data_IF_702230154110
#
_entry.id   IF_702230154110
#
_cell.length_a   1.000
_cell.length_b   1.000
_cell.length_c   1.000
_cell.angle_alpha   90.00
_cell.angle_beta   90.00
_cell.angle_gamma   90.00
#
_symmetry.space_group_name_H-M   'P 1'
#
loop_
_entity.id
_entity.type
_entity.pdbx_description
1 polymer ?
#
# COMPACT_ATOMS: atom_id res chain seq x y z
N UNK A 1 -6.84 13.92 5.02
CA UNK A 1 -6.89 15.11 4.22
C UNK A 1 -4.43 15.36 4.89
N UNK A 2 -4.52 16.24 3.76
CA UNK A 2 -3.21 16.10 4.36
C UNK A 2 -2.82 17.29 3.01
N UNK A 3 -1.71 18.54 3.63
CA UNK A 3 -0.63 19.58 2.47
C UNK A 3 -0.01 18.57 1.71
N UNK A 4 0.01 19.26 0.37
CA UNK A 4 0.88 18.35 -0.80
C UNK A 4 2.52 18.91 -0.51
N UNK A 5 2.96 17.85 -0.58
CA UNK A 5 4.69 18.04 -0.50
C UNK A 5 4.72 19.18 -1.40
N UNK A 6 6.63 19.39 -1.08
CA UNK A 6 6.91 20.45 -2.05
C UNK A 6 6.72 19.87 -3.73
N UNK A 7 7.26 18.66 -3.63
CA UNK A 7 7.68 17.68 -4.72
C UNK A 7 6.11 17.71 -4.97
N UNK A 8 4.94 17.53 -5.01
CA UNK A 8 3.91 17.67 -5.57
C UNK A 8 3.23 18.82 -6.03
N UNK A 9 3.61 20.04 -5.79
CA UNK A 9 2.92 21.08 -5.71
C UNK A 9 4.36 21.96 -6.49
N UNK A 10 5.17 21.74 -7.05
CA UNK A 10 6.33 22.50 -7.13
C UNK A 10 5.68 23.32 -8.62
N UNK A 11 4.73 22.75 -9.55
CA UNK A 11 4.37 23.08 -10.82
C UNK A 11 2.87 23.60 -10.65
N UNK A 12 2.45 24.17 -9.44
CA UNK A 12 0.96 25.16 -8.94
C UNK A 12 1.41 26.23 -9.33
N UNK A 13 0.27 26.70 -10.15
CA UNK A 13 0.69 28.55 -10.05
C UNK A 13 0.03 29.12 -8.63
N UNK A 14 0.91 29.43 -7.43
CA UNK A 14 0.23 29.77 -6.13
C UNK A 14 -1.21 30.74 -6.48
N UNK A 15 -2.32 30.23 -5.71
CA UNK A 15 -3.55 31.44 -5.82
C UNK A 15 -3.12 32.56 -4.98
N UNK A 16 -3.28 33.81 -5.32
CA UNK A 16 -3.17 35.22 -4.58
C UNK A 16 -3.36 35.30 -3.48
N UNK A 17 -2.50 34.74 -2.47
CA UNK A 17 -3.42 35.02 -1.36
C UNK A 17 -3.68 36.81 -1.07
N UNK A 18 -4.80 36.35 -0.88
CA UNK A 18 -5.48 37.71 0.06
C UNK A 18 -4.90 38.56 1.02
N UNK A 19 -4.26 40.21 1.23
CA UNK A 19 -3.36 40.32 2.17
C UNK A 19 -4.91 40.68 3.15
N UNK A 20 -5.88 40.95 3.31
CA UNK A 20 -7.13 41.29 4.19
C UNK A 20 -7.23 40.21 5.00
N UNK A 21 -7.15 40.09 6.58
CA UNK A 21 -7.52 39.24 7.44
C UNK A 21 -8.99 38.85 7.67
N UNK A 22 -9.83 39.67 7.05
CA UNK A 22 -11.30 39.60 7.42
C UNK A 22 -11.39 38.21 6.39
N UNK A 23 -11.02 38.19 4.72
CA UNK A 23 -11.63 37.92 3.67
C UNK A 23 -10.71 36.34 3.60
N UNK A 24 -9.58 36.13 4.65
CA UNK A 24 -8.77 35.01 4.97
C UNK A 24 -9.74 34.17 5.74
N UNK A 25 -10.10 34.58 7.26
CA UNK A 25 -11.18 34.16 8.04
C UNK A 25 -12.38 33.82 7.36
N UNK A 26 -13.13 34.30 6.18
CA UNK A 26 -14.31 34.02 6.00
C UNK A 26 -14.22 32.85 4.68
N UNK A 27 -13.05 32.92 4.23
CA UNK A 27 -12.42 32.12 3.26
C UNK A 27 -12.02 30.40 4.08
N UNK A 28 -11.32 30.74 5.11
CA UNK A 28 -11.32 29.88 6.35
C UNK A 28 -12.49 28.35 6.33
N UNK A 29 -13.46 29.66 6.83
CA UNK A 29 -14.40 29.46 7.33
C UNK A 29 -15.48 28.34 6.33
N UNK A 30 -15.06 29.37 4.98
CA UNK A 30 -16.06 28.46 3.58
C UNK A 30 -15.31 27.29 3.42
N UNK A 31 -13.93 27.17 3.70
CA UNK A 31 -13.44 26.19 3.11
C UNK A 31 -13.53 24.92 4.16
N UNK A 32 -13.70 25.05 5.17
CA UNK A 32 -13.69 23.87 6.63
C UNK A 32 -15.39 23.43 6.09
N UNK A 33 -16.40 23.96 5.40
CA UNK A 33 -17.80 23.42 5.53
C UNK A 33 -17.90 23.62 3.96
N UNK A 34 -16.74 23.82 2.85
CA UNK A 34 -16.52 23.49 1.76
C UNK A 34 -17.43 24.34 0.73
N UNK A 35 -17.83 25.86 1.05
CA UNK A 35 -18.48 26.68 0.18
C UNK A 35 -16.55 27.16 -0.07
N UNK A 36 -15.82 27.76 0.54
CA UNK A 36 -14.79 28.16 -0.73
C UNK A 36 -14.05 26.92 -0.97
N UNK A 37 -13.29 26.87 -2.18
CA UNK A 37 -12.41 26.29 -2.95
C UNK A 37 -11.45 25.52 -1.91
N UNK A 38 -11.25 24.31 -1.37
CA UNK A 38 -9.73 24.12 -0.71
C UNK A 38 -8.58 24.94 -1.12
N UNK A 39 -7.54 25.08 -0.77
CA UNK A 39 -6.50 25.70 -0.90
C UNK A 39 -5.89 24.36 -2.24
N UNK A 40 -5.55 25.02 -3.41
CA UNK A 40 -5.44 24.16 -4.09
C UNK A 40 -3.93 22.77 -3.71
N UNK A 41 -3.79 23.37 -2.75
CA UNK A 41 -2.72 21.78 -2.11
C UNK A 41 -3.12 21.59 -0.98
N UNK A 42 -4.50 21.13 -0.48
CA UNK A 42 -4.79 20.35 0.16
C UNK A 42 -5.62 18.68 -0.28
N UNK A 43 -5.38 17.81 -0.15
CA UNK A 43 -5.64 16.58 -0.84
C UNK A 43 -6.53 15.78 0.06
N UNK A 44 -7.30 14.89 -0.56
CA UNK A 44 -7.58 13.89 0.00
C UNK A 44 -7.94 12.38 -0.12
N UNK A 45 -7.00 11.74 -0.15
CA UNK A 45 -6.38 10.70 -0.65
C UNK A 45 -6.24 9.20 0.67
N UNK A 46 -6.21 8.24 0.44
CA UNK A 46 -6.20 6.95 1.14
C UNK A 46 -5.03 6.78 1.15
N UNK A 47 -4.72 6.06 2.55
CA UNK A 47 -3.02 5.70 3.07
C UNK A 47 -3.46 4.35 2.54
N UNK A 48 -2.11 3.91 0.98
CA UNK A 48 -2.39 2.42 1.30
C UNK A 48 -0.95 1.73 1.81
N UNK A 49 0.24 2.10 1.88
CA UNK A 49 1.35 1.99 2.53
C UNK A 49 1.60 2.76 3.63
N UNK A 50 2.57 2.33 5.02
CA UNK A 50 3.13 3.52 5.40
C UNK A 50 4.91 3.29 5.41
N UNK A 51 5.70 4.13 6.18
CA UNK A 51 7.23 3.75 6.07
C UNK A 51 7.72 2.46 6.73
N UNK A 52 8.45 2.05 5.64
CA UNK A 52 9.38 0.78 6.15
C UNK A 52 8.48 -0.48 5.16
N UNK A 53 7.58 -0.27 4.75
CA UNK A 53 7.14 -0.89 3.94
C UNK A 53 7.01 -1.51 2.27
N UNK A 54 6.67 -2.20 1.56
CA UNK A 54 7.05 -2.26 0.40
C UNK A 54 5.80 -2.20 -0.19
N UNK A 55 5.35 -1.04 -1.56
CA UNK A 55 4.19 -1.28 -2.18
C UNK A 55 4.30 -1.14 -3.02
N UNK A 56 3.73 -2.18 -4.10
CA UNK A 56 4.23 -2.29 -5.77
C UNK A 56 2.39 -2.50 -6.42
N UNK A 57 2.63 -2.58 -7.64
CA UNK A 57 1.73 -2.84 -8.31
C UNK A 57 2.02 -3.58 -9.42
N UNK A 58 1.18 -5.14 -9.51
CA UNK A 58 -0.31 -5.52 -8.69
C UNK A 58 0.38 -6.89 -9.09
N UNK A 59 -0.49 -7.60 -8.31
CA UNK A 59 -0.51 -9.03 -8.52
C UNK A 59 -1.23 -9.59 -10.23
N UNK A 60 -1.18 -11.01 -10.22
CA UNK A 60 -2.37 -11.33 -11.39
C UNK A 60 -3.36 -10.89 -11.34
N UNK A 61 -3.88 -10.47 -10.56
CA UNK A 61 -5.17 -10.16 -11.07
C UNK A 61 -6.23 -8.89 -10.60
N UNK A 62 -4.66 -8.28 -10.61
CA UNK A 62 -4.68 -6.40 -10.94
C UNK A 62 -4.82 -5.69 -9.51
N UNK A 63 -4.60 -6.48 -8.34
CA UNK A 63 -4.79 -5.81 -6.98
C UNK A 63 -3.00 -5.37 -6.33
N UNK A 64 -3.49 -4.19 -6.00
CA UNK A 64 -2.26 -3.61 -5.22
C UNK A 64 -1.44 -4.32 -4.29
N UNK A 65 -0.33 -4.57 -4.38
CA UNK A 65 0.35 -5.09 -3.16
C UNK A 65 1.24 -4.55 -1.77
N UNK A 66 1.39 -4.94 -0.62
CA UNK A 66 1.94 -4.13 0.55
C UNK A 66 3.20 -5.78 0.77
N UNK A 67 4.35 -5.03 0.98
CA UNK A 67 5.15 -6.26 1.51
C UNK A 67 4.64 -8.10 1.48
N UNK A 68 4.51 -8.20 -0.16
CA UNK A 68 4.08 -8.96 -0.78
C UNK A 68 2.54 -10.01 -0.69
N UNK A 69 1.75 -9.25 0.19
CA UNK A 69 0.47 -9.34 0.36
C UNK A 69 -0.56 -8.70 -0.65
N UNK A 70 -1.35 -8.60 -1.52
CA UNK A 70 -2.46 -8.70 -2.14
C UNK A 70 -3.50 -7.92 -1.09
N UNK A 71 -3.50 -6.38 -1.27
CA UNK A 71 -4.84 -5.71 -0.60
C UNK A 71 -5.77 -6.20 -0.87
N UNK A 72 -6.94 -5.57 0.22
CA UNK A 72 -8.42 -6.12 0.09
C UNK A 72 -8.97 -4.65 -0.11
N UNK A 73 -9.59 -4.16 -1.54
CA UNK A 73 -9.67 -2.55 -1.73
C UNK A 73 -11.59 -2.33 -2.16
N UNK A 74 -12.45 -2.79 -0.92
CA UNK A 74 -13.94 -2.74 -1.34
C UNK A 74 -14.19 -1.18 -1.98
N UNK A 75 -13.44 -0.34 -1.56
CA UNK A 75 -14.09 0.75 -2.10
C UNK A 75 -13.54 1.19 -3.16
N UNK A 76 -12.81 0.53 -4.18
CA UNK A 76 -12.18 1.11 -5.51
C UNK A 76 -13.07 1.52 -6.45
N UNK A 77 -13.41 2.44 -6.92
CA UNK A 77 -14.10 3.03 -8.36
C UNK A 77 -13.83 3.29 -9.31
N UNK A 78 -14.10 2.96 -10.04
CA UNK A 78 -13.69 2.36 -11.59
C UNK A 78 -14.55 3.59 -12.29
N UNK A 79 -13.98 4.63 -13.05
CA UNK A 79 -14.94 5.34 -13.72
C UNK A 79 -15.31 4.83 -15.25
N UNK A 80 -14.94 4.03 -15.85
CA UNK A 80 -15.35 2.49 -16.17
C UNK A 80 -15.24 1.53 -16.20
N UNK A 81 -16.50 1.05 -15.83
CA UNK A 81 -16.53 -0.37 -14.68
C UNK A 81 -15.84 -1.55 -15.43
N UNK A 82 -15.72 -1.57 -16.92
CA UNK A 82 -15.28 -2.25 -18.33
C UNK A 82 -13.70 -2.40 -18.18
N UNK A 83 -13.08 -1.44 -17.98
CA UNK A 83 -11.51 -1.28 -17.67
C UNK A 83 -11.57 -0.90 -16.35
N UNK A 84 -11.40 -1.99 -15.15
CA UNK A 84 -10.64 -2.37 -14.14
C UNK A 84 -9.14 -2.51 -13.94
N UNK A 85 -8.09 -1.19 -14.77
CA UNK A 85 -6.97 -1.64 -14.61
C UNK A 85 -6.51 -0.62 -13.81
N UNK A 86 -5.06 -1.21 -12.84
CA UNK A 86 -4.20 -0.30 -12.46
C UNK A 86 -3.48 0.38 -13.29
N UNK A 87 -3.04 1.86 -12.98
CA UNK A 87 -1.83 2.30 -13.20
C UNK A 87 -0.65 1.83 -12.78
N UNK A 88 0.29 1.13 -13.54
CA UNK A 88 1.53 0.41 -12.87
C UNK A 88 2.66 1.15 -12.10
N UNK A 89 3.41 0.58 -11.54
CA UNK A 89 4.86 1.49 -11.03
C UNK A 89 5.75 0.49 -10.35
N UNK A 90 6.63 0.66 -10.35
CA UNK A 90 7.49 -0.02 -10.13
C UNK A 90 7.74 0.24 -8.18
N UNK A 91 8.50 -1.26 -8.09
CA UNK A 91 8.08 -1.27 -6.56
C UNK A 91 9.06 0.07 -5.44
N UNK A 92 8.18 0.48 -4.63
CA UNK A 92 8.59 1.45 -3.98
C UNK A 92 8.45 1.11 -2.66
N UNK A 93 9.76 0.88 -1.87
CA UNK A 93 10.21 1.18 -0.43
C UNK A 93 9.70 2.73 0.48
N UNK A 94 8.82 2.67 0.87
CA UNK A 94 8.20 3.71 1.44
C UNK A 94 9.29 4.71 2.88
N UNK A 95 9.77 5.69 2.34
CA UNK A 95 10.47 5.70 3.80
C UNK A 95 10.28 5.90 5.00
N UNK A 96 10.60 5.54 5.69
CA UNK A 96 10.18 5.97 7.31
C UNK A 96 9.71 7.93 7.73
N UNK A 97 8.73 7.92 8.43
CA UNK A 97 8.10 8.84 8.79
C UNK A 97 6.98 9.39 7.47
N UNK A 98 7.14 8.77 6.49
CA UNK A 98 6.28 8.78 4.83
C UNK A 98 5.39 7.92 4.85
N UNK A 99 3.94 8.60 3.97
CA UNK A 99 3.27 7.56 3.65
C UNK A 99 2.52 7.42 2.51
N UNK A 100 2.56 6.19 1.77
CA UNK A 100 2.20 5.91 0.41
C UNK A 100 0.27 5.74 0.18
N UNK A 101 -0.21 7.08 -0.54
CA UNK A 101 -1.67 7.31 -0.76
C UNK A 101 -1.94 7.32 -2.48
N UNK A 102 -3.25 7.02 -2.31
CA UNK A 102 -4.06 6.71 -3.44
C UNK A 102 -5.09 7.00 -3.69
N UNK A 103 -5.86 7.38 -4.78
CA UNK A 103 -7.44 8.27 -4.69
C UNK A 103 -8.12 6.46 -4.96
N UNK A 104 -9.94 7.00 -4.29
CA UNK A 104 -10.54 5.54 -4.74
C UNK A 104 -11.07 5.04 -6.26
N UNK A 105 -11.01 6.82 -6.92
CA UNK A 105 -11.31 6.44 -8.55
C UNK A 105 -9.40 6.36 -9.01
N UNK A 106 -9.48 4.71 -9.51
CA UNK A 106 -8.13 4.66 -9.50
C UNK A 106 -7.23 4.56 -10.73
N UNK A 107 -8.49 4.70 -11.88
CA UNK A 107 -7.77 5.28 -12.93
C UNK A 107 -7.74 6.87 -13.49
N UNK A 108 -8.59 7.67 -12.58
CA UNK A 108 -8.45 8.86 -12.63
C UNK A 108 -8.12 9.82 -11.07
N UNK A 109 -6.86 9.63 -10.78
CA UNK A 109 -6.44 9.93 -9.54
C UNK A 109 -4.75 10.10 -9.95
N UNK A 110 -4.56 11.48 -9.89
CA UNK A 110 -3.03 11.77 -9.88
C UNK A 110 -2.85 11.93 -8.08
N UNK A 111 -1.67 10.95 -7.80
CA UNK A 111 -1.69 10.59 -6.32
C UNK A 111 -0.05 9.88 -6.39
N UNK A 112 0.16 9.57 -5.28
CA UNK A 112 2.06 9.20 -5.20
C UNK A 112 2.52 8.31 -6.20
N UNK A 113 1.68 7.40 -7.20
CA UNK A 113 2.21 6.76 -7.91
C UNK A 113 2.97 7.57 -9.24
N UNK A 114 2.63 9.00 -9.53
CA UNK A 114 2.70 9.81 -10.12
C UNK A 114 3.43 11.09 -10.25
N UNK A 115 2.92 11.40 -9.01
CA UNK A 115 3.23 12.94 -8.59
C UNK A 115 4.34 13.12 -7.77
N UNK A 116 5.48 14.05 -7.98
CA UNK A 116 6.69 14.37 -7.89
C UNK A 116 7.64 13.03 -9.04
N UNK A 117 6.84 12.57 -9.73
CA UNK A 117 7.48 11.94 -10.85
C UNK A 117 7.57 10.48 -10.30
N UNK A 118 6.69 9.78 -9.56
CA UNK A 118 6.56 8.73 -8.79
C UNK A 118 7.70 8.63 -8.13
N UNK A 119 7.75 7.11 -7.79
CA UNK A 119 9.03 6.24 -6.64
C UNK A 119 8.71 7.12 -5.36
N UNK A 120 10.17 7.02 -4.69
CA UNK A 120 9.89 7.76 -3.44
C UNK A 120 9.68 8.67 -3.04
N UNK A 121 9.44 9.74 -4.34
CA UNK A 121 9.22 11.22 -4.49
C UNK A 121 7.87 11.23 -4.54
N UNK A 122 6.68 10.41 -4.37
CA UNK A 122 5.36 10.30 -4.74
C UNK A 122 5.28 9.94 -2.96
N UNK A 123 5.71 9.45 -2.00
CA UNK A 123 5.47 9.63 -0.56
C UNK A 123 5.11 10.96 -0.17
N UNK A 124 4.24 10.91 1.13
CA UNK A 124 3.81 12.24 1.75
C UNK A 124 4.39 11.80 2.99
N UNK A 125 5.52 13.20 4.21
CA UNK A 125 5.48 13.01 5.36
C UNK A 125 4.08 13.41 5.72
N UNK A 126 4.11 12.44 7.22
CA UNK A 126 3.32 12.11 7.75
C UNK A 126 2.71 13.73 8.78
N UNK A 127 3.70 14.47 9.11
CA UNK A 127 3.53 15.81 9.31
C UNK A 127 2.48 16.92 8.13
N UNK A 128 2.68 16.11 6.90
CA UNK A 128 1.82 16.87 6.25
C UNK A 128 0.48 16.27 6.41
N UNK A 129 -0.05 15.40 7.13
CA UNK A 129 -1.57 15.04 7.65
C UNK A 129 -2.26 15.49 8.34
N UNK A 130 -3.33 16.61 7.91
CA UNK A 130 -3.75 17.52 8.63
C UNK A 130 -5.00 16.30 9.72
N UNK A 131 -5.49 15.29 9.00
CA UNK A 131 -6.27 14.53 9.77
C UNK A 131 -7.19 13.43 8.91
N UNK A 132 -8.15 13.23 9.37
CA UNK A 132 -8.75 11.78 8.78
C UNK A 132 -10.28 12.57 8.63
N UNK A 133 -10.88 12.10 7.40
CA UNK A 133 -12.27 12.57 7.22
C UNK A 133 -13.25 11.50 7.97
N UNK A 134 -14.09 11.55 8.53
CA UNK A 134 -14.87 11.20 9.03
C UNK A 134 -16.62 11.15 8.93
N UNK A 135 -16.95 12.99 8.72
CA UNK A 135 -18.32 12.85 8.11
C UNK A 135 -18.28 13.92 6.80
N UNK A 136 -19.74 13.24 6.18
CA UNK A 136 -20.16 14.07 5.25
C UNK A 136 -21.08 15.10 5.75
N UNK A 137 -20.70 16.15 5.13
CA UNK A 137 -21.82 17.33 5.65
C UNK A 137 -22.61 17.82 4.70
N UNK A 138 -22.05 17.69 3.38
CA UNK A 138 -22.85 18.15 1.96
C UNK A 138 -22.96 16.94 1.03
N UNK A 139 -23.88 16.79 0.19
CA UNK A 139 -25.04 17.46 -0.01
C UNK A 139 -26.14 16.60 1.36
N UNK A 140 -26.81 17.53 1.89
CA UNK A 140 -28.04 16.89 3.03
C UNK A 140 -28.38 15.89 3.03
N UNK A 141 -28.83 14.99 1.69
CA UNK A 141 -28.87 13.77 0.96
C UNK A 141 -28.08 12.58 1.42
N UNK A 142 -26.54 13.01 1.53
CA UNK A 142 -25.51 12.31 1.70
C UNK A 142 -25.12 12.45 3.43
N UNK A 143 -25.60 12.68 4.49
CA UNK A 143 -25.03 12.76 5.55
C UNK A 143 -24.91 11.38 6.32
N UNK A 144 -23.99 11.57 6.45
CA UNK A 144 -23.79 10.43 7.45
C UNK A 144 -21.66 10.26 8.03
N UNK A 145 -21.59 8.98 8.19
CA UNK A 145 -20.61 9.05 8.89
C UNK A 145 -19.44 8.21 7.54
N UNK A 146 -18.09 8.55 7.33
CA UNK A 146 -17.18 8.08 6.31
C UNK A 146 -16.82 6.75 6.95
N UNK A 147 -17.01 5.26 6.45
CA UNK A 147 -16.07 4.49 7.02
C UNK A 147 -14.75 4.24 6.60
N UNK A 148 -13.76 3.37 7.45
CA UNK A 148 -12.40 3.65 7.25
C UNK A 148 -12.17 2.06 7.44
N UNK A 149 -12.56 1.25 6.12
CA UNK A 149 -11.93 -0.11 5.97
C UNK A 149 -9.93 0.27 5.56
N UNK A 150 -9.26 -0.60 6.61
CA UNK A 150 -8.14 -1.11 6.59
C UNK A 150 -7.76 -2.01 5.26
N UNK A 151 -7.04 -1.50 3.78
CA UNK A 151 -7.36 -2.54 2.83
C UNK A 151 -6.31 -3.59 3.34
N UNK A 152 -5.04 -3.33 4.40
CA UNK A 152 -3.98 -4.21 4.95
C UNK A 152 -5.03 -5.45 5.58
N UNK A 153 -5.68 -5.40 6.54
CA UNK A 153 -6.40 -6.21 7.26
C UNK A 153 -6.58 -7.36 6.78
N UNK A 154 -7.33 -7.70 5.81
CA UNK A 154 -7.58 -9.15 5.30
C UNK A 154 -6.70 -9.36 3.76
N UNK A 155 -5.50 -8.66 3.95
CA UNK A 155 -4.64 -8.63 2.74
C UNK A 155 -4.10 -10.35 2.92
N UNK A 156 -4.02 -10.67 1.35
CA UNK A 156 -3.71 -12.06 1.07
C UNK A 156 -2.68 -12.03 0.96
N UNK A 157 -1.83 -13.10 0.80
CA UNK A 157 -0.18 -13.24 0.81
C UNK A 157 -0.29 -13.83 -0.85
N UNK A 158 0.35 -12.87 -1.92
CA UNK A 158 0.55 -13.34 -3.05
C UNK A 158 1.93 -14.39 -3.18
N UNK A 159 1.36 -15.42 -3.60
CA UNK A 159 2.35 -16.25 -3.95
C UNK A 159 3.74 -15.74 -4.97
N UNK A 160 4.26 -15.00 -4.90
CA UNK A 160 5.45 -14.34 -5.46
C UNK A 160 6.25 -15.94 -6.01
N UNK A 161 5.77 -16.43 -7.10
CA UNK A 161 6.86 -17.30 -7.62
C UNK A 161 7.79 -17.88 -6.78
N UNK A 162 6.94 -19.36 -6.19
CA UNK A 162 7.95 -19.96 -5.74
C UNK A 162 8.54 -20.70 -6.86
N UNK A 163 9.79 -20.89 -6.60
CA UNK A 163 10.85 -21.55 -8.37
C UNK A 163 10.17 -22.47 -8.63
N UNK A 164 9.85 -22.86 -10.13
CA UNK A 164 9.11 -23.92 -10.93
C UNK A 164 9.29 -25.30 -10.15
N UNK A 165 10.39 -25.40 -9.02
CA UNK A 165 10.41 -27.08 -8.52
C UNK A 165 9.80 -26.79 -7.63
N UNK A 166 9.37 -25.86 -6.89
CA UNK A 166 8.33 -26.42 -5.86
C UNK A 166 6.90 -26.64 -5.97
N UNK A 167 6.34 -26.43 -7.25
CA UNK A 167 4.83 -26.16 -7.99
C UNK A 167 4.16 -26.88 -8.04
N UNK A 168 4.83 -28.26 -7.38
CA UNK A 168 4.59 -29.53 -7.63
C UNK A 168 4.64 -30.58 -6.51
N UNK A 169 5.07 -30.25 -5.32
CA UNK A 169 5.26 -30.84 -4.08
C UNK A 169 4.35 -30.65 -3.05
N UNK A 170 3.20 -31.39 -2.73
CA UNK A 170 2.30 -31.11 -1.77
C UNK A 170 2.95 -30.73 -0.18
N UNK A 171 2.53 -29.97 0.18
CA UNK A 171 2.85 -29.53 1.62
C UNK A 171 3.85 -30.56 2.81
N UNK A 172 3.88 -31.76 2.52
CA UNK A 172 3.79 -32.83 3.35
C UNK A 172 5.00 -33.75 2.64
N UNK A 173 5.30 -33.45 1.47
CA UNK A 173 6.27 -34.26 0.90
C UNK A 173 8.04 -34.08 0.96
N UNK A 174 8.15 -32.71 1.61
CA UNK A 174 9.37 -32.83 2.14
C UNK A 174 10.35 -33.45 3.24
N UNK A 175 9.09 -33.28 4.32
CA UNK A 175 9.09 -34.18 5.70
C UNK A 175 9.37 -36.36 4.99
N UNK A 176 8.90 -36.41 4.34
CA UNK A 176 8.82 -38.19 3.89
C UNK A 176 10.26 -38.14 2.98
N UNK A 177 11.14 -37.37 2.65
CA UNK A 177 12.07 -37.24 2.00
C UNK A 177 13.34 -37.40 2.74
N UNK A 178 12.90 -36.47 4.25
CA UNK A 178 14.04 -36.54 5.17
C UNK A 178 14.27 -37.60 5.91
N UNK A 179 13.06 -38.57 6.28
CA UNK A 179 13.03 -39.94 7.04
C UNK A 179 14.02 -40.79 6.79
N UNK A 180 14.08 -41.17 5.62
CA UNK A 180 14.72 -42.76 4.83
C UNK A 180 16.44 -42.21 4.71
N UNK A 181 16.78 -41.01 4.64
CA UNK A 181 18.02 -40.38 4.49
C UNK A 181 18.89 -40.46 6.03
N UNK A 182 17.95 -39.92 6.91
CA UNK A 182 18.12 -40.06 8.61
C UNK A 182 18.26 -41.77 9.14
N UNK A 183 17.48 -42.53 8.63
CA UNK A 183 17.74 -43.89 9.15
C UNK A 183 18.71 -44.35 8.62
N UNK A 184 19.22 -44.35 6.99
CA UNK A 184 20.03 -44.99 6.52
C UNK A 184 21.47 -44.40 7.53
N UNK A 185 21.71 -42.75 7.12
CA UNK A 185 22.83 -42.60 8.22
C UNK A 185 23.02 -43.09 9.94
N UNK A 186 21.81 -43.59 10.49
CA UNK A 186 21.65 -43.91 11.45
C UNK A 186 22.35 -45.26 11.41
N UNK A 187 22.37 -46.06 10.48
CA UNK A 187 22.48 -47.50 10.49
C UNK A 187 23.90 -47.57 10.09
N UNK A 188 24.23 -47.13 8.66
CA UNK A 188 25.79 -46.78 8.48
C UNK A 188 26.58 -46.37 9.79
N UNK A 189 26.62 -45.40 10.70
CA UNK A 189 27.31 -44.94 11.73
C UNK A 189 26.99 -46.03 12.62
N UNK A 190 26.06 -46.84 13.07
CA UNK A 190 26.02 -47.92 13.70
C UNK A 190 27.24 -49.22 13.38
N UNK A 191 26.98 -49.45 11.98
CA UNK A 191 27.76 -50.65 11.54
C UNK A 191 29.23 -50.44 12.05
N UNK A 192 29.39 -48.95 11.70
CA UNK A 192 31.22 -48.41 11.30
C UNK A 192 31.51 -48.62 13.13
N UNK A 193 30.87 -48.11 13.79
CA UNK A 193 31.21 -48.04 15.41
C UNK A 193 31.71 -49.75 15.85
N UNK A 194 30.72 -50.63 15.50
CA UNK A 194 30.74 -51.84 15.43
C UNK A 194 32.14 -52.88 14.97
N UNK A 195 32.42 -52.61 13.70
CA UNK A 195 33.78 -52.60 12.98
C UNK A 195 34.68 -52.22 13.54
N UNK A 196 34.81 -50.82 14.13
CA UNK A 196 35.99 -50.15 15.37
C UNK A 196 35.96 -50.69 16.29
N UNK A 197 35.01 -50.96 17.06
CA UNK A 197 35.03 -51.24 18.38
C UNK A 197 35.41 -52.94 19.02
N UNK A 198 36.03 -53.60 17.40
CA UNK A 198 36.10 -55.22 17.64
C UNK A 198 37.51 -55.19 17.23
N UNK A 199 38.58 -55.04 18.35
CA UNK A 199 39.92 -55.62 17.83
C UNK A 199 40.04 -56.63 18.40
N UNK A 200 41.02 -57.39 17.55
CA UNK A 200 40.85 -58.70 17.56
C UNK A 200 41.89 -59.42 19.40
#
# INVERSE_FOLDING_TARGET
>A
MFKGPPAWINNEIAPQESSNIIVQGLRGLGSLVGFAPPDERDFVKRVIAVGGQTVQCCDPQGRMIVDGKALDEPYIHWEDPSVQEQKTFEPVKVPAGMVWVQGDNRNNSDDSRFQGGGGVNGAVPVDNIIGKARIIVLPPSRWGGITDHNPQESAQPVALGAPAWQSGLPLGAGIAAAWPALFLGRKLKSGLRRAAGRKP
#
